data_IF_295978254786
#
_entry.id   IF_295978254786
#
_cell.length_a   1.000
_cell.length_b   1.000
_cell.length_c   1.000
_cell.angle_alpha   90.00
_cell.angle_beta   90.00
_cell.angle_gamma   90.00
#
_symmetry.space_group_name_H-M   'P 1'
#
loop_
_entity.id
_entity.type
_entity.pdbx_description
1 polymer ?
#
# COMPACT_ATOMS: atom_id res chain seq x y z
N UNK A 1 -27.09 -38.11 41.88
CA UNK A 1 -26.63 -37.86 40.24
C UNK A 1 -27.09 -39.04 39.66
N UNK A 2 -27.43 -38.96 38.79
CA UNK A 2 -27.66 -39.93 37.34
C UNK A 2 -26.67 -39.80 36.44
N UNK A 3 -25.84 -40.64 35.72
CA UNK A 3 -25.14 -40.10 34.26
C UNK A 3 -26.10 -40.88 33.30
N UNK A 4 -26.51 -39.92 32.53
CA UNK A 4 -27.34 -40.56 31.12
C UNK A 4 -26.22 -41.51 30.51
N UNK A 5 -26.91 -42.87 29.96
CA UNK A 5 -26.34 -43.33 29.21
C UNK A 5 -27.18 -43.29 27.77
N UNK A 6 -27.10 -41.79 27.15
CA UNK A 6 -27.56 -41.84 25.99
C UNK A 6 -26.66 -41.11 25.14
N UNK A 7 -26.22 -42.33 23.93
CA UNK A 7 -25.24 -40.85 23.60
C UNK A 7 -25.32 -39.68 22.98
N UNK A 8 -25.79 -38.76 23.34
CA UNK A 8 -26.08 -37.43 23.04
C UNK A 8 -24.83 -36.58 22.26
N UNK A 9 -25.02 -35.72 21.16
CA UNK A 9 -23.64 -35.18 20.61
C UNK A 9 -23.17 -33.78 20.80
N UNK A 10 -24.35 -33.37 22.29
CA UNK A 10 -23.54 -32.79 23.29
C UNK A 10 -23.70 -32.67 24.26
N UNK A 11 -23.03 -31.68 25.00
CA UNK A 11 -22.78 -32.01 26.63
C UNK A 11 -24.61 -31.31 26.82
N UNK A 12 -24.92 -32.43 28.06
CA UNK A 12 -26.54 -32.32 28.80
C UNK A 12 -26.38 -32.30 30.27
N UNK A 13 -27.18 -31.32 30.60
CA UNK A 13 -27.45 -31.66 32.07
C UNK A 13 -29.23 -31.02 32.32
N UNK A 14 -29.34 -31.85 32.74
CA UNK A 14 -30.19 -32.06 33.80
C UNK A 14 -30.61 -31.46 35.24
N UNK A 15 -31.74 -30.39 35.46
CA UNK A 15 -31.20 -29.19 36.93
C UNK A 15 -32.65 -29.68 37.67
N UNK A 16 -33.00 -29.86 38.33
CA UNK A 16 -34.53 -29.49 39.48
C UNK A 16 -34.75 -27.93 39.40
N UNK A 17 -35.68 -27.33 40.12
CA UNK A 17 -35.92 -26.03 40.40
C UNK A 17 -34.86 -24.97 41.28
N UNK A 18 -34.37 -26.20 41.92
CA UNK A 18 -33.29 -25.31 42.93
C UNK A 18 -31.75 -24.71 42.46
N UNK A 19 -31.85 -25.37 41.30
CA UNK A 19 -30.26 -25.43 40.68
C UNK A 19 -29.47 -27.23 40.38
N UNK A 20 -30.15 -27.62 41.31
CA UNK A 20 -29.39 -29.04 41.72
C UNK A 20 -29.24 -29.46 40.48
N UNK A 21 -28.15 -30.64 39.99
CA UNK A 21 -27.81 -31.53 39.02
C UNK A 21 -28.68 -32.54 39.17
N UNK A 22 -29.67 -33.15 38.61
CA UNK A 22 -30.05 -34.60 38.74
C UNK A 22 -29.42 -35.47 38.01
N UNK A 23 -29.40 -35.06 36.86
CA UNK A 23 -28.38 -36.26 35.53
C UNK A 23 -27.77 -35.21 34.94
N UNK A 24 -26.70 -36.08 34.00
CA UNK A 24 -25.86 -35.38 33.28
C UNK A 24 -25.39 -36.53 31.97
N UNK A 25 -24.49 -35.84 30.60
CA UNK A 25 -24.44 -36.71 29.92
C UNK A 25 -22.75 -36.90 30.03
N UNK A 26 -22.36 -37.92 29.47
CA UNK A 26 -20.77 -37.99 29.27
C UNK A 26 -20.22 -36.97 29.20
N UNK A 27 -20.34 -36.61 28.36
CA UNK A 27 -19.85 -35.12 27.21
C UNK A 27 -19.50 -33.86 28.30
N UNK A 28 -20.84 -33.94 29.34
CA UNK A 28 -20.91 -33.00 30.24
C UNK A 28 -19.60 -33.11 31.29
N UNK A 29 -19.33 -34.39 31.71
CA UNK A 29 -18.90 -34.82 32.90
C UNK A 29 -17.31 -34.33 31.94
N UNK A 30 -17.21 -34.50 30.91
CA UNK A 30 -15.97 -34.09 30.64
C UNK A 30 -15.35 -32.47 30.85
N UNK A 31 -16.74 -32.20 30.30
CA UNK A 31 -16.66 -30.21 30.02
C UNK A 31 -16.43 -29.68 31.04
N UNK A 32 -17.60 -29.88 32.43
CA UNK A 32 -17.66 -29.21 33.70
C UNK A 32 -17.20 -30.11 34.82
N UNK A 33 -16.50 -29.41 35.46
CA UNK A 33 -16.57 -29.75 36.91
C UNK A 33 -17.91 -29.91 37.58
N UNK A 34 -18.65 -31.06 37.71
CA UNK A 34 -19.95 -31.31 38.74
C UNK A 34 -19.42 -32.01 39.44
N UNK A 35 -18.40 -32.00 40.60
CA UNK A 35 -18.24 -31.92 41.70
C UNK A 35 -18.78 -31.14 42.91
N UNK A 36 -19.40 -30.29 42.54
CA UNK A 36 -20.65 -29.46 43.66
C UNK A 36 -21.80 -29.84 43.29
N UNK A 37 -22.18 -30.65 42.38
CA UNK A 37 -23.70 -31.22 42.31
C UNK A 37 -24.56 -29.81 41.78
N UNK A 38 -24.13 -28.41 41.30
CA UNK A 38 -25.05 -27.24 41.37
C UNK A 38 -24.54 -26.42 40.16
N UNK A 39 -25.82 -25.99 39.50
CA UNK A 39 -25.40 -25.54 38.41
C UNK A 39 -25.19 -24.34 38.63
N UNK A 40 -24.88 -23.13 39.04
CA UNK A 40 -24.87 -21.97 39.78
C UNK A 40 -23.23 -21.96 40.20
N UNK A 41 -22.43 -23.16 40.43
CA UNK A 41 -20.62 -23.63 40.52
C UNK A 41 -20.09 -23.41 39.31
N UNK A 42 -21.40 -23.71 37.87
CA UNK A 42 -20.85 -24.02 36.85
C UNK A 42 -20.58 -22.33 35.76
N UNK A 43 -21.54 -21.55 36.29
CA UNK A 43 -21.78 -20.29 36.02
C UNK A 43 -20.82 -19.43 36.49
N UNK A 44 -20.36 -17.96 35.42
CA UNK A 44 -19.79 -17.23 36.33
C UNK A 44 -21.20 -16.07 37.12
N UNK A 45 -20.43 -15.09 38.05
CA UNK A 45 -21.81 -14.62 39.04
C UNK A 45 -22.27 -13.84 37.90
N UNK A 46 -21.89 -13.07 37.05
CA UNK A 46 -22.45 -11.84 35.85
C UNK A 46 -23.75 -12.60 35.73
N UNK A 47 -23.74 -14.10 35.05
CA UNK A 47 -24.26 -15.03 34.39
C UNK A 47 -25.38 -15.63 34.98
N UNK A 48 -25.19 -15.86 36.65
CA UNK A 48 -26.17 -16.10 37.60
C UNK A 48 -27.59 -15.49 37.18
N UNK A 49 -27.97 -14.11 37.44
CA UNK A 49 -28.77 -13.49 37.14
C UNK A 49 -29.78 -14.04 36.08
N UNK A 50 -29.48 -14.73 35.05
CA UNK A 50 -29.72 -14.50 34.05
C UNK A 50 -30.87 -16.22 33.70
N UNK A 51 -30.22 -16.68 34.54
CA UNK A 51 -30.81 -18.33 35.02
C UNK A 51 -31.58 -17.61 36.58
N UNK A 52 -31.66 -16.93 37.14
CA UNK A 52 -33.08 -16.54 37.73
C UNK A 52 -34.52 -16.23 37.12
N UNK A 53 -33.68 -15.70 36.25
CA UNK A 53 -34.89 -14.66 35.43
C UNK A 53 -36.43 -16.23 34.28
N UNK A 54 -35.44 -17.44 34.33
CA UNK A 54 -35.94 -18.28 33.26
C UNK A 54 -36.97 -19.15 34.74
N UNK A 55 -36.51 -19.26 35.90
CA UNK A 55 -37.38 -20.30 36.87
C UNK A 55 -38.94 -19.47 36.64
N UNK A 56 -38.81 -18.19 36.60
CA UNK A 56 -40.35 -18.22 36.75
C UNK A 56 -40.87 -18.33 35.55
N UNK A 57 -40.66 -18.29 34.07
CA UNK A 57 -41.62 -18.50 32.92
C UNK A 57 -41.23 -20.20 32.67
N UNK A 58 -42.12 -20.88 33.30
CA UNK A 58 -42.75 -22.29 33.45
C UNK A 58 -43.72 -22.63 32.12
N UNK A 59 -42.83 -22.80 30.74
CA UNK A 59 -43.28 -23.28 29.65
C UNK A 59 -42.44 -24.49 28.83
N UNK A 60 -43.22 -25.46 28.21
CA UNK A 60 -42.68 -26.44 27.16
C UNK A 60 -41.83 -25.85 26.18
N UNK A 61 -41.51 -24.71 25.95
CA UNK A 61 -40.94 -23.73 24.95
C UNK A 61 -39.25 -23.98 25.00
N UNK A 62 -38.52 -24.12 24.09
CA UNK A 62 -37.23 -24.19 24.61
C UNK A 62 -36.57 -22.72 24.44
N UNK A 63 -35.98 -22.44 25.81
CA UNK A 63 -35.33 -20.75 25.64
C UNK A 63 -33.77 -21.33 25.99
N UNK A 64 -33.13 -20.09 24.86
CA UNK A 64 -32.08 -20.40 24.49
C UNK A 64 -31.61 -18.65 25.05
N UNK A 65 -30.26 -19.04 25.79
CA UNK A 65 -29.84 -17.64 26.38
C UNK A 65 -28.37 -17.89 26.43
N UNK A 66 -27.21 -16.92 26.18
CA UNK A 66 -25.63 -16.96 26.24
C UNK A 66 -25.32 -16.64 27.85
N UNK A 67 -24.47 -17.77 28.44
CA UNK A 67 -23.64 -18.01 29.35
C UNK A 67 -22.35 -18.11 29.67
N UNK A 68 -21.75 -17.49 30.56
CA UNK A 68 -20.16 -18.21 30.59
C UNK A 68 -19.95 -18.54 31.97
N UNK A 69 -19.59 -19.63 31.23
CA UNK A 69 -19.31 -20.86 32.20
C UNK A 69 -18.12 -21.73 32.42
N UNK A 70 -17.81 -21.89 33.65
CA UNK A 70 -16.45 -22.54 34.19
C UNK A 70 -16.25 -23.88 33.55
N UNK A 71 -15.52 -24.08 32.43
CA UNK A 71 -15.08 -25.29 32.17
C UNK A 71 -13.78 -25.97 32.64
N UNK A 72 -13.88 -27.25 32.72
CA UNK A 72 -12.66 -28.02 33.10
C UNK A 72 -11.06 -27.47 32.59
N UNK A 73 -11.18 -27.02 31.27
CA UNK A 73 -10.02 -26.52 30.64
C UNK A 73 -9.55 -25.16 30.68
N UNK A 74 -11.17 -24.38 30.58
CA UNK A 74 -10.87 -23.04 30.62
C UNK A 74 -11.63 -22.42 31.50
N UNK A 75 -11.35 -21.46 32.35
CA UNK A 75 -12.32 -21.13 33.51
C UNK A 75 -13.17 -19.73 33.06
N UNK A 76 -13.34 -19.36 31.77
CA UNK A 76 -14.65 -18.40 31.19
C UNK A 76 -14.70 -18.64 29.70
N UNK A 77 -16.05 -19.46 29.61
CA UNK A 77 -16.50 -19.76 27.86
C UNK A 77 -17.41 -19.89 27.75
N UNK A 78 -17.80 -18.94 26.74
CA UNK A 78 -19.00 -18.86 26.21
C UNK A 78 -19.86 -19.51 25.75
N UNK A 79 -21.56 -20.43 26.12
CA UNK A 79 -21.90 -21.19 25.67
C UNK A 79 -23.27 -20.56 25.01
N UNK A 80 -24.27 -21.31 24.10
CA UNK A 80 -25.28 -21.09 24.03
C UNK A 80 -26.04 -22.06 24.67
N UNK A 81 -26.80 -21.88 25.35
CA UNK A 81 -27.60 -22.92 26.33
C UNK A 81 -29.06 -22.71 26.21
N UNK A 82 -29.58 -23.82 25.77
CA UNK A 82 -30.88 -24.70 25.59
C UNK A 82 -31.43 -24.97 26.27
N UNK A 83 -32.68 -24.44 26.76
CA UNK A 83 -32.92 -24.61 27.99
C UNK A 83 -34.47 -25.15 27.88
N UNK A 84 -35.23 -26.22 28.82
CA UNK A 84 -36.49 -26.78 27.90
C UNK A 84 -36.92 -27.80 29.14
N UNK A 85 -38.23 -26.73 30.05
CA UNK A 85 -38.53 -27.30 31.26
C UNK A 85 -39.52 -28.81 31.03
N UNK A 86 -39.36 -29.79 31.64
CA UNK A 86 -40.23 -31.27 31.56
C UNK A 86 -41.23 -31.13 32.31
N UNK A 87 -42.41 -31.80 32.30
CA UNK A 87 -43.77 -32.32 33.04
C UNK A 87 -43.40 -32.18 34.40
N UNK A 88 -42.34 -33.20 34.46
CA UNK A 88 -42.04 -33.35 36.33
C UNK A 88 -40.95 -31.77 36.76
N UNK A 89 -41.06 -30.69 36.08
CA UNK A 89 -40.34 -29.77 36.72
C UNK A 89 -39.21 -29.59 36.75
N UNK A 90 -38.25 -30.53 35.67
CA UNK A 90 -36.87 -30.78 35.62
C UNK A 90 -35.94 -29.76 34.22
N UNK A 91 -35.48 -29.06 34.63
CA UNK A 91 -34.99 -28.23 33.21
C UNK A 91 -33.70 -29.24 32.71
N UNK A 92 -33.55 -29.06 31.05
CA UNK A 92 -33.19 -30.19 30.39
C UNK A 92 -32.66 -28.57 29.73
N UNK A 93 -30.51 -28.97 29.86
CA UNK A 93 -30.13 -27.84 29.29
C UNK A 93 -28.90 -28.47 28.37
N UNK A 94 -29.07 -27.58 27.52
CA UNK A 94 -28.11 -28.30 26.47
C UNK A 94 -27.36 -27.25 25.58
N UNK A 95 -25.72 -27.60 25.73
CA UNK A 95 -24.74 -26.06 25.69
C UNK A 95 -24.03 -26.41 24.44
N UNK A 96 -23.85 -25.26 23.80
CA UNK A 96 -23.13 -25.22 22.83
C UNK A 96 -22.15 -24.09 22.62
N UNK A 97 -20.35 -24.60 22.44
CA UNK A 97 -19.74 -23.71 22.81
C UNK A 97 -19.87 -22.47 21.52
N UNK A 98 -19.73 -21.41 22.28
CA UNK A 98 -19.38 -20.30 21.20
C UNK A 98 -18.15 -19.13 20.85
N UNK A 99 -17.13 -19.81 19.37
CA UNK A 99 -15.89 -19.38 19.75
C UNK A 99 -15.90 -18.00 19.49
N UNK A 100 -15.23 -17.02 20.12
CA UNK A 100 -14.33 -15.99 20.11
C UNK A 100 -13.81 -15.30 19.33
N UNK A 101 -12.99 -16.44 18.58
CA UNK A 101 -12.15 -16.24 17.80
C UNK A 101 -12.35 -15.47 16.24
N UNK A 102 -13.54 -15.83 16.18
CA UNK A 102 -13.88 -15.01 14.18
C UNK A 102 -14.16 -13.34 15.44
N UNK A 103 -14.64 -13.29 16.31
CA UNK A 103 -14.92 -11.57 16.43
C UNK A 103 -13.74 -11.33 16.03
N UNK A 104 -12.76 -11.56 16.94
CA UNK A 104 -11.24 -10.63 17.20
C UNK A 104 -10.34 -10.98 15.86
N UNK A 105 -10.79 -12.13 14.58
CA UNK A 105 -10.31 -12.01 13.42
C UNK A 105 -11.05 -11.06 12.46
N UNK A 106 -12.37 -10.90 12.84
CA UNK A 106 -12.94 -9.73 11.86
C UNK A 106 -12.48 -8.13 12.48
N UNK A 107 -12.16 -7.99 13.60
CA UNK A 107 -11.94 -6.73 14.21
C UNK A 107 -10.38 -6.58 13.69
N UNK A 108 -9.52 -7.31 13.61
CA UNK A 108 -7.73 -6.86 13.19
C UNK A 108 -7.97 -7.22 11.61
N UNK A 109 -9.11 -8.01 11.06
CA UNK A 109 -9.01 -7.54 9.26
C UNK A 109 -9.53 -6.40 8.99
N UNK A 110 -10.71 -5.97 9.82
CA UNK A 110 -10.64 -3.98 9.91
C UNK A 110 -9.49 -3.42 9.82
N UNK A 111 -8.93 -3.37 10.93
CA UNK A 111 -7.64 -2.47 11.74
C UNK A 111 -6.23 -2.52 9.91
N UNK A 112 -6.34 -3.74 9.57
CA UNK A 112 -5.49 -4.01 8.59
C UNK A 112 -6.04 -3.37 7.16
N UNK A 113 -7.18 -3.33 7.12
CA UNK A 113 -7.60 -2.77 5.87
C UNK A 113 -7.51 -1.62 6.11
N UNK A 114 -7.65 -0.82 7.24
CA UNK A 114 -7.86 0.94 7.55
C UNK A 114 -6.30 1.37 7.26
N UNK A 115 -5.23 0.19 7.91
CA UNK A 115 -4.19 0.84 7.64
C UNK A 115 -3.63 0.88 6.07
N UNK A 116 -3.96 -0.56 5.48
CA UNK A 116 -3.33 -0.62 3.69
C UNK A 116 -3.96 0.36 3.29
N UNK A 117 -5.31 1.09 3.44
CA UNK A 117 -6.04 2.66 2.61
C UNK A 117 -5.25 3.37 2.92
N UNK A 118 -4.36 3.75 4.59
CA UNK A 118 -3.52 5.07 4.64
C UNK A 118 -2.34 4.70 4.19
N UNK A 119 -2.21 3.83 4.07
CA UNK A 119 -0.52 3.15 3.38
C UNK A 119 -0.30 3.88 2.09
N UNK A 120 -1.67 3.33 1.20
CA UNK A 120 -1.93 3.67 0.19
C UNK A 120 -1.98 4.96 -0.33
N UNK A 121 -2.74 5.78 0.47
CA UNK A 121 -2.42 7.41 0.46
C UNK A 121 -1.53 8.00 0.55
N UNK A 122 -1.06 7.72 1.46
CA UNK A 122 0.81 7.87 2.13
C UNK A 122 1.58 7.41 0.53
N UNK A 123 1.50 6.68 0.03
CA UNK A 123 2.44 6.24 -1.27
C UNK A 123 2.25 7.28 -2.68
N UNK A 124 0.43 7.55 -2.66
CA UNK A 124 0.12 7.87 -3.71
C UNK A 124 1.21 9.80 -3.53
N UNK A 125 0.74 10.38 -2.52
CA UNK A 125 1.25 11.61 -2.41
C UNK A 125 2.52 11.53 -2.28
N UNK A 126 3.63 10.45 -1.87
CA UNK A 126 4.66 10.79 -2.07
C UNK A 126 5.28 10.08 -3.42
N UNK A 127 4.36 9.44 -4.16
CA UNK A 127 4.64 9.22 -5.61
C UNK A 127 4.32 10.46 -6.51
N UNK A 128 3.49 11.58 -6.07
CA UNK A 128 3.28 12.72 -6.73
C UNK A 128 3.94 13.85 -6.67
N UNK A 129 4.34 14.07 -5.17
CA UNK A 129 5.63 14.37 -4.61
C UNK A 129 7.17 14.26 -5.91
N UNK A 130 6.95 13.08 -5.93
CA UNK A 130 8.69 12.89 -6.50
C UNK A 130 8.52 13.06 -8.25
N UNK A 131 7.42 12.92 -8.83
CA UNK A 131 6.72 13.19 -9.73
C UNK A 131 6.97 14.55 -10.31
N UNK A 132 6.79 15.79 -9.48
CA UNK A 132 6.49 16.83 -9.78
C UNK A 132 8.64 17.69 -9.23
N UNK A 133 9.19 16.83 -8.47
CA UNK A 133 10.76 17.44 -8.28
C UNK A 133 11.05 16.80 -9.84
N UNK A 134 11.04 15.60 -10.19
CA UNK A 134 12.02 14.82 -11.22
C UNK A 134 10.84 16.02 -12.56
N UNK A 135 10.01 16.63 -12.70
CA UNK A 135 9.62 17.26 -13.61
C UNK A 135 10.33 18.92 -13.46
N UNK A 136 10.44 19.68 -12.31
CA UNK A 136 11.30 20.28 -12.04
C UNK A 136 12.55 20.15 -12.25
N UNK A 137 13.31 19.22 -12.14
CA UNK A 137 15.29 18.81 -12.30
C UNK A 137 14.77 18.70 -13.74
N UNK A 138 13.76 18.13 -14.57
CA UNK A 138 13.84 18.44 -16.33
C UNK A 138 13.76 19.80 -16.81
N UNK A 139 13.44 20.93 -16.04
CA UNK A 139 12.90 21.94 -16.34
C UNK A 139 14.49 22.96 -16.60
N UNK A 140 15.36 22.27 -15.16
CA UNK A 140 16.32 22.80 -15.19
C UNK A 140 17.82 22.05 -15.72
N UNK A 141 17.06 21.00 -16.61
CA UNK A 141 18.32 20.39 -17.16
C UNK A 141 18.26 20.84 -18.38
N UNK A 142 18.29 21.92 -18.67
CA UNK A 142 19.16 22.68 -20.07
C UNK A 142 19.24 24.07 -19.64
N UNK A 143 19.87 24.83 -19.26
CA UNK A 143 19.71 25.97 -18.55
C UNK A 143 19.85 26.79 -19.82
N UNK A 144 19.75 27.92 -20.17
CA UNK A 144 19.83 28.85 -21.31
C UNK A 144 21.20 29.90 -20.62
N UNK A 145 23.05 29.71 -21.27
CA UNK A 145 23.63 30.12 -20.53
C UNK A 145 24.15 31.20 -21.69
N UNK A 146 24.66 32.39 -21.98
CA UNK A 146 24.99 32.93 -22.41
C UNK A 146 26.60 33.23 -22.09
N UNK A 147 27.21 33.42 -23.33
CA UNK A 147 28.75 32.75 -22.55
C UNK A 147 29.34 34.26 -22.84
N UNK A 148 28.93 34.83 -24.26
CA UNK A 148 28.95 36.26 -24.60
C UNK A 148 27.93 36.56 -25.56
N UNK A 149 27.84 38.20 -26.11
CA UNK A 149 26.74 38.43 -26.92
C UNK A 149 26.82 37.72 -28.30
N UNK A 150 27.59 36.78 -28.51
CA UNK A 150 27.20 35.94 -30.05
C UNK A 150 27.57 34.37 -29.66
N UNK A 151 28.15 34.09 -28.39
CA UNK A 151 27.86 32.90 -27.54
C UNK A 151 27.03 32.11 -26.52
N UNK A 152 26.35 31.33 -27.32
CA UNK A 152 25.68 30.78 -25.72
C UNK A 152 26.21 28.87 -25.85
N UNK A 153 25.75 28.54 -24.68
CA UNK A 153 25.63 27.52 -24.29
C UNK A 153 24.14 26.87 -23.34
N UNK A 154 24.09 25.56 -24.01
CA UNK A 154 22.98 24.71 -23.02
C UNK A 154 23.61 23.78 -22.80
N UNK A 155 23.79 23.48 -21.41
CA UNK A 155 24.28 22.12 -20.84
C UNK A 155 23.38 21.30 -20.51
N UNK A 156 23.90 19.70 -21.17
CA UNK A 156 22.28 18.38 -20.65
C UNK A 156 23.30 17.98 -19.39
N UNK A 157 22.14 17.32 -18.53
CA UNK A 157 22.75 16.76 -17.56
C UNK A 157 21.99 15.22 -16.97
N UNK A 158 22.26 14.78 -16.66
CA UNK A 158 21.65 13.42 -16.29
C UNK A 158 20.95 12.15 -17.88
N UNK A 159 20.32 11.54 -17.84
CA UNK A 159 19.83 10.44 -19.13
C UNK A 159 18.82 11.18 -19.89
N UNK A 160 19.26 10.96 -20.94
CA UNK A 160 18.14 11.39 -22.14
C UNK A 160 17.22 10.87 -22.87
N UNK A 161 16.00 11.80 -22.19
CA UNK A 161 14.95 10.98 -22.65
C UNK A 161 13.80 12.09 -23.59
N UNK A 162 12.73 11.48 -24.73
CA UNK A 162 12.03 12.47 -24.74
C UNK A 162 11.52 13.78 -23.84
N UNK A 163 10.56 12.99 -22.90
CA UNK A 163 9.96 14.22 -21.90
C UNK A 163 11.20 15.40 -21.62
N UNK A 164 12.76 14.84 -20.93
CA UNK A 164 13.58 16.11 -20.43
C UNK A 164 13.52 16.61 -21.60
N UNK A 165 13.88 16.59 -23.09
CA UNK A 165 14.08 17.42 -24.31
C UNK A 165 13.04 18.00 -24.43
N UNK A 166 11.46 17.83 -24.57
CA UNK A 166 10.60 18.50 -24.45
C UNK A 166 10.69 19.48 -23.45
N UNK A 167 10.89 19.20 -21.93
CA UNK A 167 10.74 20.12 -20.99
C UNK A 167 11.71 20.88 -21.14
N UNK A 168 12.94 21.31 -22.05
CA UNK A 168 13.71 22.28 -22.26
C UNK A 168 13.87 23.06 -23.51
N UNK A 169 12.89 22.21 -24.61
CA UNK A 169 13.02 22.72 -25.89
C UNK A 169 12.13 24.18 -25.80
N UNK A 170 11.27 24.59 -25.10
CA UNK A 170 10.39 25.83 -25.29
C UNK A 170 11.05 26.98 -24.90
N UNK A 171 12.00 26.71 -23.71
CA UNK A 171 12.77 27.90 -23.28
C UNK A 171 14.21 27.99 -23.64
N UNK A 172 14.57 27.06 -24.59
CA UNK A 172 15.92 26.91 -25.33
C UNK A 172 15.76 27.82 -26.36
N UNK A 173 14.31 27.32 -27.63
CA UNK A 173 13.97 27.94 -28.55
C UNK A 173 13.82 29.62 -28.40
N UNK A 174 12.99 30.24 -27.48
CA UNK A 174 12.83 31.06 -27.02
C UNK A 174 13.86 31.76 -26.68
N UNK A 175 14.80 31.52 -25.73
CA UNK A 175 15.92 32.29 -25.20
C UNK A 175 17.04 32.78 -26.41
N UNK A 176 16.90 31.69 -27.07
CA UNK A 176 17.98 31.68 -28.33
C UNK A 176 17.42 32.81 -29.42
N UNK A 177 16.38 32.87 -29.42
CA UNK A 177 15.73 33.34 -29.94
C UNK A 177 16.10 34.58 -30.25
N UNK A 178 15.58 34.92 -28.99
CA UNK A 178 15.75 36.63 -28.28
C UNK A 178 16.89 36.79 -28.68
N UNK A 179 18.18 36.41 -28.56
CA UNK A 179 19.84 36.92 -28.74
C UNK A 179 20.46 36.51 -30.21
N UNK A 180 21.34 37.62 -30.51
CA UNK A 180 21.78 37.53 -31.64
C UNK A 180 23.21 36.42 -31.44
N UNK A 181 22.95 35.05 -31.26
CA UNK A 181 24.09 34.11 -31.04
C UNK A 181 24.89 34.07 -32.23
N UNK A 182 25.51 33.45 -32.48
CA UNK A 182 26.19 32.97 -34.17
C UNK A 182 26.62 31.72 -33.96
N UNK A 183 26.86 31.20 -32.54
CA UNK A 183 27.31 29.91 -32.39
C UNK A 183 26.39 29.08 -30.93
N UNK A 184 25.77 28.03 -30.97
CA UNK A 184 25.12 27.56 -29.79
C UNK A 184 26.15 26.16 -29.39
N UNK A 185 26.44 26.21 -28.10
CA UNK A 185 27.30 24.76 -27.97
C UNK A 185 26.35 23.98 -26.78
N UNK A 186 25.98 22.72 -27.45
CA UNK A 186 25.57 22.05 -26.47
C UNK A 186 26.75 20.60 -25.65
N UNK A 187 26.16 21.39 -24.54
CA UNK A 187 27.27 20.72 -23.47
C UNK A 187 26.78 19.36 -23.40
N UNK A 188 27.18 17.93 -23.73
CA UNK A 188 26.65 16.61 -23.14
C UNK A 188 27.90 16.07 -22.27
N UNK A 189 28.99 16.71 -21.68
CA UNK A 189 29.85 15.76 -20.52
C UNK A 189 29.15 15.39 -19.52
N UNK A 190 28.15 15.68 -18.82
CA UNK A 190 26.99 15.05 -17.49
C UNK A 190 26.12 14.37 -18.46
N UNK A 191 25.90 14.00 -19.80
CA UNK A 191 24.90 13.02 -20.02
C UNK A 191 25.50 11.32 -19.75
N UNK A 192 23.90 10.92 -19.30
CA UNK A 192 24.25 9.17 -18.80
C UNK A 192 23.60 8.60 -20.13
N UNK A 193 22.96 7.52 -19.50
CA UNK A 193 22.02 6.95 -20.79
C UNK A 193 21.30 7.97 -22.00
N UNK A 194 21.03 7.75 -22.93
CA UNK A 194 20.65 8.18 -24.35
C UNK A 194 19.47 7.53 -24.79
N UNK A 195 18.21 7.44 -24.53
CA UNK A 195 17.32 6.59 -24.85
C UNK A 195 16.68 6.84 -26.68
N UNK A 196 16.22 6.22 -27.20
CA UNK A 196 16.10 6.40 -28.74
C UNK A 196 14.66 7.09 -28.72
N UNK A 197 13.78 7.49 -27.26
CA UNK A 197 13.39 8.13 -27.86
C UNK A 197 13.52 9.87 -27.59
N UNK A 198 14.33 9.70 -26.91
CA UNK A 198 15.10 10.91 -26.45
C UNK A 198 16.15 11.72 -27.75
N UNK A 199 16.43 10.87 -28.52
CA UNK A 199 17.30 11.24 -29.66
C UNK A 199 16.42 11.50 -30.85
N UNK A 200 15.67 10.97 -31.23
CA UNK A 200 14.55 11.92 -31.86
C UNK A 200 13.91 12.88 -31.74
N UNK A 201 13.59 13.17 -30.36
CA UNK A 201 13.52 14.63 -29.97
C UNK A 201 14.59 15.80 -30.11
N UNK A 202 15.64 15.28 -29.72
CA UNK A 202 16.86 16.05 -29.52
C UNK A 202 17.34 16.35 -30.96
N UNK A 203 17.14 15.64 -31.97
CA UNK A 203 17.00 15.92 -32.98
C UNK A 203 16.05 16.99 -34.04
N UNK A 204 14.71 17.29 -33.75
CA UNK A 204 13.96 17.45 -33.64
C UNK A 204 14.38 19.35 -33.38
N UNK A 205 15.03 18.98 -31.95
CA UNK A 205 15.40 20.43 -31.39
C UNK A 205 16.49 21.29 -32.26
N UNK A 206 17.26 20.46 -32.20
CA UNK A 206 18.70 21.08 -33.06
C UNK A 206 18.37 21.48 -34.51
N UNK A 207 17.60 20.51 -35.65
CA UNK A 207 16.91 20.92 -36.77
C UNK A 207 16.42 22.58 -36.34
N UNK A 208 15.05 22.72 -35.72
CA UNK A 208 14.45 23.64 -35.45
C UNK A 208 15.21 24.84 -34.86
N UNK A 209 16.31 24.50 -33.88
CA UNK A 209 17.09 26.10 -34.10
C UNK A 209 17.83 26.22 -35.30
N UNK A 210 18.57 25.59 -35.78
CA UNK A 210 19.36 25.40 -37.02
C UNK A 210 18.47 26.19 -37.99
N UNK A 211 17.10 25.86 -38.17
CA UNK A 211 15.93 26.82 -39.27
C UNK A 211 16.05 27.98 -38.57
N UNK A 212 15.69 28.24 -37.23
CA UNK A 212 15.38 29.26 -36.83
C UNK A 212 16.19 30.63 -36.71
N UNK A 213 17.39 30.22 -36.73
CA UNK A 213 18.89 30.65 -36.48
C UNK A 213 19.79 30.98 -37.78
N UNK A 214 20.23 29.76 -38.09
CA UNK A 214 21.57 30.09 -38.95
C UNK A 214 21.94 29.35 -38.63
N UNK A 215 22.30 29.46 -37.03
CA UNK A 215 23.99 29.13 -36.23
C UNK A 215 24.36 27.78 -36.04
N UNK A 216 25.73 28.31 -36.05
CA UNK A 216 26.38 27.10 -35.87
C UNK A 216 26.34 26.26 -34.60
N UNK A 217 25.21 25.63 -34.42
CA UNK A 217 25.37 24.01 -33.30
C UNK A 217 26.63 23.30 -33.01
N UNK A 218 27.30 23.37 -32.05
CA UNK A 218 28.39 22.59 -31.68
C UNK A 218 28.01 21.40 -30.29
N UNK A 219 28.07 20.62 -30.51
CA UNK A 219 28.16 19.47 -29.46
C UNK A 219 29.62 19.48 -29.04
N UNK A 220 29.50 19.33 -27.49
CA UNK A 220 30.51 19.28 -26.81
C UNK A 220 30.65 18.02 -25.50
N UNK A 221 31.78 17.53 -25.28
CA UNK A 221 31.66 16.74 -24.30
C UNK A 221 31.11 15.42 -24.75
N UNK A 222 30.98 15.12 -26.14
CA UNK A 222 30.09 13.68 -26.12
C UNK A 222 30.59 12.19 -26.05
N UNK A 223 30.59 11.48 -25.74
CA UNK A 223 30.53 9.98 -25.53
C UNK A 223 30.88 9.27 -26.86
N UNK A 224 31.93 8.75 -27.47
CA UNK A 224 31.82 8.00 -28.39
C UNK A 224 30.61 7.77 -28.77
N UNK A 225 30.10 6.52 -28.05
CA UNK A 225 28.84 5.76 -28.66
C UNK A 225 27.72 6.50 -28.94
N UNK A 226 27.44 7.74 -28.42
CA UNK A 226 26.41 8.53 -28.26
C UNK A 226 27.04 9.96 -29.81
N UNK A 227 28.42 9.96 -29.97
CA UNK A 227 28.43 10.36 -31.44
C UNK A 227 28.18 9.37 -32.25
N UNK A 228 28.33 8.26 -31.86
CA UNK A 228 27.77 7.41 -33.43
C UNK A 228 26.75 6.96 -33.45
N UNK A 229 25.67 6.96 -32.66
CA UNK A 229 24.52 7.27 -32.85
C UNK A 229 24.02 8.02 -33.27
N UNK A 230 24.21 9.15 -32.98
CA UNK A 230 23.78 10.43 -33.69
C UNK A 230 24.16 10.50 -35.35
N UNK A 231 25.42 10.31 -35.30
CA UNK A 231 25.90 10.12 -36.95
C UNK A 231 25.36 9.23 -37.71
N UNK A 232 24.45 8.16 -37.36
CA UNK A 232 23.76 7.09 -38.04
C UNK A 232 22.31 7.73 -38.30
N UNK A 233 22.06 8.89 -37.52
CA UNK A 233 20.57 9.69 -37.72
C UNK A 233 20.88 10.73 -38.92
N UNK A 234 22.25 11.08 -39.76
CA UNK A 234 22.56 12.03 -40.28
C UNK A 234 22.86 13.49 -39.69
N UNK A 235 22.91 13.38 -38.51
CA UNK A 235 23.05 14.54 -37.42
C UNK A 235 23.88 15.76 -37.97
N UNK A 236 25.35 15.06 -38.17
CA UNK A 236 26.60 15.47 -38.37
C UNK A 236 26.20 16.71 -39.58
N UNK A 237 25.24 17.17 -40.49
CA UNK A 237 25.01 17.75 -41.51
C UNK A 237 24.44 19.26 -40.85
N UNK A 238 24.14 18.65 -39.47
CA UNK A 238 23.38 20.49 -38.70
C UNK A 238 24.40 20.55 -37.41
N UNK A 239 25.42 19.86 -37.11
CA UNK A 239 26.09 19.93 -35.76
C UNK A 239 27.08 19.60 -35.93
N UNK A 240 28.52 20.21 -35.51
CA UNK A 240 30.20 20.10 -35.32
C UNK A 240 30.24 19.24 -34.17
N UNK A 241 30.87 18.73 -34.41
CA UNK A 241 31.29 17.65 -33.19
C UNK A 241 32.66 18.16 -32.91
N UNK A 242 33.07 18.81 -31.27
CA UNK A 242 33.95 18.92 -30.44
C UNK A 242 34.27 18.48 -29.33
N UNK A 243 35.72 18.47 -28.80
CA UNK A 243 36.21 17.58 -28.08
C UNK A 243 36.04 18.05 -26.99
N UNK A 244 36.21 19.37 -26.86
CA UNK A 244 35.99 20.00 -25.05
C UNK A 244 35.37 21.16 -25.39
N UNK A 245 34.71 22.13 -24.00
CA UNK A 245 34.21 23.26 -23.74
C UNK A 245 35.77 24.26 -23.93
N UNK A 246 36.76 23.88 -23.10
CA UNK A 246 38.19 24.58 -23.29
C UNK A 246 38.60 24.57 -24.61
N UNK A 247 38.99 24.05 -25.75
CA UNK A 247 39.40 23.90 -26.64
C UNK A 247 38.74 24.90 -27.62
N UNK A 248 37.02 24.84 -27.51
CA UNK A 248 36.05 25.29 -28.17
C UNK A 248 36.56 27.01 -27.55
N UNK A 249 36.36 27.08 -26.17
CA UNK A 249 36.46 28.79 -25.79
C UNK A 249 38.01 29.35 -26.31
N UNK A 250 39.07 28.76 -26.08
CA UNK A 250 40.50 29.06 -26.97
C UNK A 250 39.95 29.76 -28.59
N UNK A 251 39.37 29.22 -29.23
CA UNK A 251 39.22 29.98 -30.71
C UNK A 251 38.11 31.16 -30.74
N UNK A 252 37.59 31.22 -29.33
CA UNK A 252 36.91 32.81 -28.75
C UNK A 252 37.18 33.91 -28.59
N UNK A 253 38.50 33.02 -27.79
CA UNK A 253 39.30 34.29 -26.95
C UNK A 253 40.70 34.72 -27.28
N UNK A 254 40.86 34.35 -28.47
CA UNK A 254 41.74 34.76 -29.42
C UNK A 254 42.02 35.73 -30.51
N UNK A 255 40.33 36.57 -30.31
CA UNK A 255 39.63 37.29 -31.41
C UNK A 255 39.79 38.52 -30.40
#
# INVERSE_FOLDING_TARGET
>A
MERLNLSLPLPCLKVNRDGRIVSYSALAEDHFDLSKAHIRSLVDEGSISKLGRISSESGPVPVKMELNMKTKKNPLVLFDVYLQWDTENRATMMFVQKDRSNEELIEKLASIQIRLASTDFELLEKKDELEQVLRRMDELSGPFIPLSDTLCMIPLFGDITADKINAISDSCLQSVFRGNYEAILFDLTAVGEVHADGIDKFIMLVKTLNFMTGNVIKLIGIKPNLAKELNHHHLDHWVQFNHSLKEELSTYLHH
#
